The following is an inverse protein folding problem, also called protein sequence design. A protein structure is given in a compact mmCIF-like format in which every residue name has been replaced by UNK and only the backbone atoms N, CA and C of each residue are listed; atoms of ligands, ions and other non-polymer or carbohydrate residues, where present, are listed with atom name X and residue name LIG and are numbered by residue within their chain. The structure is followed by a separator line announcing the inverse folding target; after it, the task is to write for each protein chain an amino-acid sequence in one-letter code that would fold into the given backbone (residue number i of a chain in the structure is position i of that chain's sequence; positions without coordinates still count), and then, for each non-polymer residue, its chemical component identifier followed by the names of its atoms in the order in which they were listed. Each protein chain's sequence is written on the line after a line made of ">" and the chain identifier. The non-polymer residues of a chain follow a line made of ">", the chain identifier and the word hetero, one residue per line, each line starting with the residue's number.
data_IF_658479875268
#
_entry.id   IF_658479875268
#
_cell.length_a   1.000
_cell.length_b   1.000
_cell.length_c   1.000
_cell.angle_alpha   90.00
_cell.angle_beta   90.00
_cell.angle_gamma   90.00
#
_symmetry.space_group_name_H-M   'P 1'
#
loop_
_entity.id
_entity.type
_entity.pdbx_description
1 polymer ?
#
# COMPACT_ATOMS: atom_id res chain seq x y z
N UNK A 1 -37.91 49.63 21.96
CA UNK A 1 -39.20 49.48 21.79
C UNK A 1 -38.11 48.68 20.54
N UNK A 2 -37.80 47.13 21.21
CA UNK A 2 -38.44 45.85 21.03
C UNK A 2 -38.93 45.48 19.30
N UNK A 3 -38.19 45.12 18.51
CA UNK A 3 -38.73 44.19 17.45
C UNK A 3 -37.05 43.17 17.05
N UNK A 4 -36.17 42.01 17.52
CA UNK A 4 -37.07 40.93 17.61
C UNK A 4 -37.12 40.24 16.22
N UNK A 5 -36.14 39.10 16.17
CA UNK A 5 -36.81 37.40 15.74
C UNK A 5 -36.47 37.14 14.15
N UNK A 6 -35.82 36.35 13.20
CA UNK A 6 -35.23 34.91 13.95
C UNK A 6 -34.27 34.56 13.08
N UNK A 7 -33.45 34.45 13.68
CA UNK A 7 -32.86 33.09 13.37
C UNK A 7 -33.48 31.60 13.11
N UNK A 8 -33.04 30.83 11.94
CA UNK A 8 -33.74 29.57 12.03
C UNK A 8 -32.49 28.62 11.59
N UNK A 9 -31.64 28.12 12.61
CA UNK A 9 -30.30 26.68 12.67
C UNK A 9 -30.93 25.36 11.56
N UNK A 10 -31.01 25.43 10.32
CA UNK A 10 -31.60 23.83 9.40
C UNK A 10 -30.69 22.87 10.25
N UNK A 11 -31.14 22.62 11.27
CA UNK A 11 -30.16 20.91 11.72
C UNK A 11 -30.56 20.19 11.03
N UNK A 12 -29.71 19.36 9.96
CA UNK A 12 -29.97 18.87 8.79
C UNK A 12 -29.33 17.41 9.68
N UNK A 13 -30.06 16.62 10.42
CA UNK A 13 -29.37 14.89 11.46
C UNK A 13 -29.26 14.36 10.70
N UNK A 14 -28.38 14.13 9.50
CA UNK A 14 -27.96 13.05 8.91
C UNK A 14 -27.38 11.96 9.49
N UNK A 15 -28.35 10.99 10.30
CA UNK A 15 -28.27 9.84 11.08
C UNK A 15 -28.00 8.72 10.00
N UNK A 16 -26.52 8.88 10.23
CA UNK A 16 -25.84 7.68 8.82
C UNK A 16 -25.48 6.63 9.58
N UNK A 17 -27.17 4.93 9.58
CA UNK A 17 -26.92 3.77 9.89
C UNK A 17 -25.95 3.33 9.11
N UNK A 18 -24.75 3.54 9.98
CA UNK A 18 -23.36 2.61 9.89
C UNK A 18 -23.93 1.01 10.23
N UNK A 19 -24.97 0.03 9.16
CA UNK A 19 -24.85 -1.65 9.17
C UNK A 19 -23.44 -1.64 10.22
N UNK A 20 -23.28 -2.01 11.46
CA UNK A 20 -22.58 -2.98 12.15
C UNK A 20 -22.32 -4.17 11.92
N UNK A 21 -21.67 -4.74 10.57
CA UNK A 21 -21.55 -6.03 10.27
C UNK A 21 -20.97 -6.38 11.52
N UNK A 22 -21.41 -7.02 12.53
CA UNK A 22 -20.90 -8.67 13.23
C UNK A 22 -19.81 -9.34 12.70
N UNK A 23 -18.49 -9.26 13.06
CA UNK A 23 -17.70 -9.77 12.63
C UNK A 23 -17.68 -11.22 13.08
N UNK A 24 -17.40 -12.14 11.68
CA UNK A 24 -17.63 -13.38 12.27
C UNK A 24 -16.22 -13.83 12.43
N UNK A 25 -15.68 -14.71 13.17
CA UNK A 25 -14.51 -14.73 14.19
C UNK A 25 -13.64 -15.38 13.12
N UNK A 26 -12.29 -15.36 12.88
CA UNK A 26 -11.22 -15.92 11.93
C UNK A 26 -11.08 -15.22 10.54
N UNK A 27 -11.76 -14.30 10.67
CA UNK A 27 -11.70 -13.62 8.63
C UNK A 27 -9.87 -13.56 8.08
N UNK A 28 -9.42 -14.73 7.71
CA UNK A 28 -8.50 -14.23 6.90
C UNK A 28 -9.60 -13.07 5.07
N UNK A 29 -8.40 -12.70 4.66
CA UNK A 29 -9.28 -11.34 3.73
C UNK A 29 -8.65 -11.06 2.85
N UNK A 30 -9.09 -11.13 2.05
CA UNK A 30 -8.42 -10.49 0.31
C UNK A 30 -9.41 -8.86 -0.02
N UNK A 31 -8.86 -8.07 0.05
CA UNK A 31 -9.14 -6.80 -0.22
C UNK A 31 -7.92 -5.89 -1.17
N UNK A 32 -9.36 -5.26 -2.19
CA UNK A 32 -8.59 -4.08 -2.51
C UNK A 32 -9.27 -2.50 -2.58
N UNK A 33 -8.30 -1.59 -2.60
CA UNK A 33 -8.55 -0.34 -2.64
C UNK A 33 -7.95 0.68 -3.46
N UNK A 34 -8.44 2.09 -4.08
CA UNK A 34 -7.26 2.90 -4.42
C UNK A 34 -6.64 3.11 -3.97
N UNK A 35 -5.56 3.77 -4.50
CA UNK A 35 -3.97 4.52 -4.27
C UNK A 35 -3.14 5.40 -5.14
N UNK A 36 -2.50 6.57 -4.24
CA UNK A 36 -1.35 6.86 -4.87
C UNK A 36 -0.05 7.00 -3.82
N UNK A 37 1.09 7.14 -4.65
CA UNK A 37 2.39 7.08 -4.60
C UNK A 37 2.79 8.29 -5.36
N UNK A 38 3.47 9.95 -4.79
CA UNK A 38 4.21 10.59 -5.43
C UNK A 38 5.44 10.58 -4.69
N UNK A 39 6.81 10.95 -5.80
CA UNK A 39 7.89 10.43 -5.12
C UNK A 39 8.98 11.59 -6.18
N UNK A 40 9.94 12.08 -6.08
CA UNK A 40 10.81 12.72 -6.68
C UNK A 40 12.26 11.72 -7.45
N UNK A 41 11.70 11.37 -8.36
CA UNK A 41 12.88 10.65 -9.17
C UNK A 41 14.98 10.89 -8.69
N UNK A 42 15.16 10.19 -7.67
CA UNK A 42 16.31 10.65 -7.75
C UNK A 42 17.86 10.92 -8.11
N UNK A 43 17.33 10.49 -9.30
CA UNK A 43 18.33 10.43 -10.67
C UNK A 43 18.80 11.88 -11.27
N UNK A 44 17.06 12.29 -11.24
CA UNK A 44 17.06 13.41 -12.51
C UNK A 44 16.06 14.84 -11.86
N UNK A 45 15.58 15.09 -10.16
CA UNK A 45 14.85 15.74 -9.47
C UNK A 45 13.74 15.68 -9.94
N UNK A 46 12.73 14.98 -11.15
CA UNK A 46 11.43 14.93 -11.80
C UNK A 46 10.55 14.76 -10.62
N UNK A 47 9.48 14.85 -10.25
CA UNK A 47 8.44 14.79 -10.24
C UNK A 47 7.52 13.51 -10.76
N UNK A 48 7.14 12.25 -9.70
CA UNK A 48 6.77 11.41 -10.49
C UNK A 48 5.34 10.99 -9.57
N UNK A 49 3.93 11.13 -10.14
CA UNK A 49 2.76 10.91 -9.52
C UNK A 49 1.92 9.60 -9.88
N UNK A 50 1.71 8.53 -9.30
CA UNK A 50 1.36 7.37 -9.80
C UNK A 50 0.45 7.08 -9.68
N UNK A 51 -1.32 7.01 -9.69
CA UNK A 51 -2.43 6.05 -9.39
C UNK A 51 -2.40 4.92 -9.28
N UNK A 52 -2.99 3.81 -8.86
CA UNK A 52 -3.41 2.80 -8.74
C UNK A 52 -4.04 2.13 -7.83
N UNK A 53 -3.78 0.89 -7.78
CA UNK A 53 -4.59 -0.11 -6.69
C UNK A 53 -3.89 -0.95 -6.15
N UNK A 54 -4.40 -1.17 -4.65
CA UNK A 54 -3.94 -2.23 -3.28
C UNK A 54 -4.46 -3.00 -3.90
N UNK A 55 -3.59 -4.12 -3.59
CA UNK A 55 -4.49 -5.48 -3.56
C UNK A 55 -3.60 -5.86 -2.11
N UNK A 56 -4.52 -6.24 -1.01
CA UNK A 56 -4.16 -6.61 0.48
C UNK A 56 -4.75 -8.48 0.67
N UNK A 57 -3.76 -9.11 0.94
CA UNK A 57 -3.99 -10.53 1.93
C UNK A 57 -3.58 -10.45 3.18
N UNK A 58 -4.83 -10.44 4.37
CA UNK A 58 -4.20 -10.60 5.25
C UNK A 58 -4.97 -12.26 5.65
N UNK A 59 -4.00 -12.77 6.35
CA UNK A 59 -4.40 -14.16 7.00
C UNK A 59 -3.91 -14.31 8.19
N UNK A 60 -5.21 -14.84 8.64
CA UNK A 60 -5.40 -15.24 9.98
C UNK A 60 -5.11 -16.58 10.63
N UNK A 61 -4.13 -17.56 11.50
CA UNK A 61 -3.79 -18.66 11.65
C UNK A 61 -4.91 -18.59 12.53
N UNK A 62 -5.54 -19.61 13.06
CA UNK A 62 -5.78 -19.89 14.58
C UNK A 62 -4.63 -20.58 16.01
N UNK A 63 -4.65 -20.11 16.73
CA UNK A 63 -3.38 -20.69 17.77
C UNK A 63 -3.73 -21.91 17.46
N UNK A 64 -2.58 -23.20 16.74
CA UNK A 64 -2.43 -24.10 17.58
C UNK A 64 -2.35 -24.59 18.55
N UNK A 65 -3.24 -25.10 19.56
CA UNK A 65 -3.13 -25.25 20.92
C UNK A 65 -2.00 -26.75 21.22
N UNK A 66 -1.38 -27.19 20.25
CA UNK A 66 -0.82 -28.02 20.48
C UNK A 66 0.72 -27.78 20.46
N UNK A 67 1.16 -28.46 21.86
CA UNK A 67 2.56 -27.85 22.32
C UNK A 67 3.62 -28.06 21.21
N UNK A 68 3.90 -27.90 19.98
CA UNK A 68 4.94 -28.09 19.24
C UNK A 68 5.92 -26.67 19.13
N UNK A 69 6.78 -26.74 19.16
CA UNK A 69 7.72 -25.61 19.73
C UNK A 69 8.52 -25.51 18.43
N UNK A 70 7.77 -25.26 17.45
CA UNK A 70 8.43 -24.32 16.08
C UNK A 70 8.19 -22.96 16.14
N UNK A 71 9.00 -22.26 15.87
CA UNK A 71 9.78 -20.47 16.41
C UNK A 71 8.47 -20.05 15.07
N UNK A 72 8.56 -20.39 13.96
CA UNK A 72 8.04 -19.69 12.96
C UNK A 72 6.68 -20.43 12.88
N UNK A 73 6.06 -21.12 13.89
CA UNK A 73 4.27 -21.17 13.76
C UNK A 73 3.51 -20.46 14.80
N UNK A 74 4.30 -19.56 15.74
CA UNK A 74 3.90 -18.52 16.08
C UNK A 74 3.43 -16.79 15.34
N UNK A 75 3.63 -17.14 14.36
CA UNK A 75 3.18 -16.00 13.10
C UNK A 75 1.44 -16.29 13.14
N UNK A 76 0.60 -15.88 13.54
CA UNK A 76 -1.10 -16.15 13.79
C UNK A 76 -1.67 -15.22 12.66
N UNK A 77 -0.65 -13.98 12.46
CA UNK A 77 -0.94 -12.70 11.21
C UNK A 77 0.17 -12.96 9.62
N UNK A 78 0.04 -13.05 9.11
CA UNK A 78 0.73 -12.60 7.25
C UNK A 78 -0.53 -11.89 6.91
N UNK A 79 0.42 -10.53 6.53
CA UNK A 79 -0.10 -9.31 5.70
C UNK A 79 1.04 -9.29 4.80
N UNK A 80 0.08 -9.25 3.43
CA UNK A 80 0.74 -9.15 2.01
C UNK A 80 0.23 -7.65 0.98
N UNK A 81 1.34 -6.91 0.88
CA UNK A 81 0.39 -6.03 -0.21
C UNK A 81 1.13 -5.35 -1.27
N UNK A 82 0.31 -5.28 -2.51
CA UNK A 82 0.95 -4.78 -3.69
C UNK A 82 0.13 -4.06 -4.26
N UNK A 83 1.26 -2.67 -4.75
CA UNK A 83 0.55 -1.78 -5.82
C UNK A 83 1.16 -1.71 -6.56
N UNK A 84 0.05 -1.69 -8.16
CA UNK A 84 0.73 -1.40 -9.11
C UNK A 84 0.16 -0.31 -9.54
N UNK A 85 0.89 0.74 -10.34
CA UNK A 85 0.29 2.08 -11.21
C UNK A 85 1.18 2.33 -12.36
N UNK A 86 0.80 3.44 -12.81
CA UNK A 86 1.44 4.01 -13.90
C UNK A 86 1.08 5.26 -14.34
N UNK A 87 1.72 6.12 -15.24
CA UNK A 87 1.90 7.60 -15.14
C UNK A 87 2.95 7.85 -15.80
N UNK A 88 2.46 9.12 -16.53
CA UNK A 88 3.59 9.91 -16.68
C UNK A 88 4.06 11.27 -16.44
N UNK A 89 5.17 11.27 -16.26
CA UNK A 89 6.19 12.74 -15.72
C UNK A 89 5.70 14.13 -16.26
N UNK A 90 5.83 14.99 -15.97
CA UNK A 90 5.78 16.70 -16.31
C UNK A 90 6.22 17.05 -17.86
N UNK A 91 7.61 15.94 -18.35
CA UNK A 91 7.92 15.73 -19.59
C UNK A 91 7.54 14.82 -20.30
N UNK A 92 6.30 14.26 -20.58
CA UNK A 92 5.62 12.87 -20.79
C UNK A 92 6.29 11.18 -20.89
N UNK A 93 7.13 11.37 -19.50
CA UNK A 93 7.90 10.11 -19.61
C UNK A 93 7.28 9.01 -18.96
N UNK A 94 6.54 7.93 -19.49
CA UNK A 94 6.20 6.87 -19.39
C UNK A 94 6.50 6.52 -17.51
N UNK A 95 6.35 6.43 -16.63
CA UNK A 95 6.37 4.85 -15.86
C UNK A 95 5.31 4.36 -15.26
N UNK A 96 6.31 2.96 -15.14
CA UNK A 96 5.47 1.76 -14.54
C UNK A 96 5.70 1.81 -12.90
N UNK A 97 5.15 1.84 -12.27
CA UNK A 97 5.41 1.44 -10.66
C UNK A 97 4.76 0.07 -9.96
N UNK A 98 5.68 -0.98 -9.16
CA UNK A 98 5.37 -2.07 -8.54
C UNK A 98 5.98 -1.99 -6.93
N UNK A 99 4.41 -1.95 -6.36
CA UNK A 99 5.54 -2.16 -4.83
C UNK A 99 5.22 -3.43 -4.21
N UNK A 100 6.00 -3.61 -3.52
CA UNK A 100 5.57 -5.33 -2.39
C UNK A 100 5.58 -5.15 -1.57
N UNK A 101 5.25 -5.55 -0.57
CA UNK A 101 5.27 -5.41 1.04
C UNK A 101 4.65 -6.62 1.57
N UNK A 102 5.85 -7.33 2.94
CA UNK A 102 4.99 -8.69 3.22
C UNK A 102 5.59 -7.87 4.76
N UNK A 103 4.84 -8.97 5.68
CA UNK A 103 5.18 -8.81 7.24
C UNK A 103 4.60 -10.21 7.74
N UNK A 104 4.85 -10.61 9.03
CA UNK A 104 4.31 -11.90 10.00
C UNK A 104 4.59 -11.21 11.56
N UNK A 105 3.46 -11.65 11.75
CA UNK A 105 3.15 -11.13 13.50
C UNK A 105 2.44 -12.35 14.04
N UNK A 106 2.68 -11.76 15.26
CA UNK A 106 2.00 -12.88 16.47
C UNK A 106 0.70 -12.42 16.99
N UNK A 107 0.56 -11.30 17.03
CA UNK A 107 -1.04 -11.02 17.52
C UNK A 107 -1.73 -10.17 16.65
N UNK A 108 -3.02 -10.38 16.34
CA UNK A 108 -4.07 -9.38 15.80
C UNK A 108 -3.82 -7.91 16.41
N UNK A 109 -3.70 -6.82 15.53
CA UNK A 109 -3.80 -5.31 15.68
C UNK A 109 -4.42 -4.26 14.62
N UNK A 110 -4.94 -2.98 14.70
CA UNK A 110 -5.37 -2.74 14.08
C UNK A 110 -4.60 -2.20 12.92
N UNK A 111 -3.52 -1.98 12.85
CA UNK A 111 -2.32 -1.49 11.92
C UNK A 111 -1.13 -2.63 11.69
N UNK A 112 -0.52 -2.48 10.96
CA UNK A 112 0.80 -3.72 11.02
C UNK A 112 1.69 -2.97 9.82
N UNK A 113 3.32 -2.57 10.70
CA UNK A 113 4.37 -2.49 9.78
C UNK A 113 4.52 -2.81 9.28
N UNK A 114 4.82 -3.11 7.61
CA UNK A 114 5.75 -3.99 6.63
C UNK A 114 6.97 -3.04 5.73
N UNK A 115 7.78 -4.14 6.00
CA UNK A 115 8.89 -3.45 4.71
C UNK A 115 8.13 -4.24 3.40
N UNK A 116 8.80 -2.69 3.05
CA UNK A 116 8.50 -2.87 1.34
C UNK A 116 9.67 -2.81 0.60
N UNK A 117 9.26 -3.23 -0.72
CA UNK A 117 10.45 -2.61 -1.94
C UNK A 117 9.74 -2.10 -3.20
N UNK A 118 9.46 -0.91 -4.06
CA UNK A 118 9.32 -0.81 -5.10
C UNK A 118 9.97 0.10 -6.22
N UNK A 119 9.57 -0.75 -7.45
CA UNK A 119 10.30 -0.57 -8.54
C UNK A 119 9.58 0.53 -9.36
N UNK A 120 10.36 1.66 -9.48
CA UNK A 120 10.02 2.64 -10.62
C UNK A 120 10.55 2.25 -11.97
N UNK A 121 10.02 1.80 -13.45
CA UNK A 121 10.43 1.43 -14.38
C UNK A 121 10.17 2.91 -15.05
N UNK A 122 11.23 3.68 -15.80
CA UNK A 122 10.71 4.50 -17.11
C UNK A 122 10.62 4.09 -18.52
N UNK A 123 10.53 4.28 -19.10
CA UNK A 123 10.62 4.59 -20.50
C UNK A 123 11.04 5.54 -21.53
N UNK A 124 12.51 6.20 -20.83
CA UNK A 124 13.40 7.19 -21.70
C UNK A 124 13.79 8.14 -20.09
N UNK A 125 13.49 7.96 -18.85
CA UNK A 125 13.72 8.63 -17.82
C UNK A 125 14.84 7.70 -17.26
N UNK A 126 15.71 7.82 -16.40
CA UNK A 126 16.53 6.97 -14.96
C UNK A 126 15.26 6.31 -14.21
N UNK A 127 15.23 4.89 -14.62
CA UNK A 127 14.62 4.18 -13.61
C UNK A 127 14.88 4.43 -11.99
N UNK A 128 14.45 3.67 -10.75
CA UNK A 128 14.72 4.35 -9.80
C UNK A 128 14.18 3.84 -8.63
N UNK A 129 14.57 2.74 -7.63
CA UNK A 129 13.58 1.81 -6.38
C UNK A 129 13.70 2.95 -5.16
N UNK A 130 12.52 2.15 -4.44
CA UNK A 130 12.17 3.19 -3.25
C UNK A 130 11.67 1.85 -1.96
N UNK A 131 12.69 1.77 -1.21
CA UNK A 131 12.77 0.94 0.24
C UNK A 131 11.89 1.66 0.99
N UNK A 132 11.13 1.09 2.00
CA UNK A 132 10.84 1.72 3.40
C UNK A 132 10.11 0.80 3.94
N UNK A 133 9.31 1.30 4.97
CA UNK A 133 7.75 0.88 5.68
C UNK A 133 6.88 1.45 5.34
N UNK A 134 5.77 0.38 5.00
CA UNK A 134 4.21 1.30 4.61
C UNK A 134 3.45 0.84 5.90
N UNK A 135 2.83 1.42 6.64
CA UNK A 135 1.80 0.85 7.52
C UNK A 135 0.61 0.62 6.74
N UNK A 136 -0.27 -0.74 7.14
CA UNK A 136 -1.54 -1.06 6.41
C UNK A 136 -2.44 -1.20 7.53
N UNK A 137 -3.72 -0.82 7.53
CA UNK A 137 -4.56 -0.95 8.27
C UNK A 137 -5.13 -1.80 8.07
N UNK A 138 -6.06 -2.13 9.03
CA UNK A 138 -6.57 -3.71 8.95
C UNK A 138 -8.11 -3.32 9.84
N UNK A 139 -9.27 -4.15 9.50
CA UNK A 139 -10.51 -3.98 9.97
C UNK A 139 -11.28 -4.80 10.02
N UNK A 140 -11.93 -6.03 10.65
CA UNK A 140 -12.69 -7.17 10.54
C UNK A 140 -11.99 -8.17 9.30
N UNK A 141 -10.46 -8.38 9.88
CA UNK A 141 -9.22 -8.61 8.51
C UNK A 141 -9.23 -8.65 7.31
N UNK A 142 -9.71 -7.75 7.02
CA UNK A 142 -9.36 -6.86 5.83
C UNK A 142 -8.69 -5.91 5.85
N UNK A 143 -7.39 -5.56 4.38
CA UNK A 143 -6.69 -4.07 4.81
C UNK A 143 -8.28 -3.02 3.94
N UNK A 144 -7.75 -1.71 5.10
CA UNK A 144 -8.66 -0.58 4.52
C UNK A 144 -8.32 0.73 4.52
N UNK A 145 -6.58 0.21 4.46
CA UNK A 145 -6.13 1.56 3.94
C UNK A 145 -4.95 1.42 4.06
N UNK A 146 -3.53 2.10 4.04
CA UNK A 146 -2.02 2.01 3.88
C UNK A 146 -1.42 3.55 3.52
N UNK A 147 -0.31 3.74 4.38
CA UNK A 147 0.25 4.85 4.54
C UNK A 147 1.99 4.75 4.66
N UNK A 148 2.48 4.96 3.61
CA UNK A 148 3.94 5.06 3.77
C UNK A 148 4.82 5.67 4.94
N UNK A 149 5.09 5.42 6.05
CA UNK A 149 5.73 5.87 6.89
C UNK A 149 7.26 6.19 6.80
N UNK A 150 8.12 5.71 6.61
CA UNK A 150 9.90 5.44 6.44
C UNK A 150 10.25 5.30 4.51
N UNK A 151 10.93 5.58 4.01
CA UNK A 151 11.30 5.72 2.36
C UNK A 151 12.75 5.96 2.57
N UNK A 152 13.30 5.40 1.27
CA UNK A 152 14.64 5.31 0.80
C UNK A 152 14.50 4.96 -0.72
N UNK A 153 15.31 6.33 -1.12
CA UNK A 153 14.83 5.82 -2.54
C UNK A 153 16.74 5.69 -3.12
N UNK A 154 16.99 5.13 -4.61
CA UNK A 154 18.21 4.93 -5.02
C UNK A 154 17.93 4.85 -6.73
N UNK A 155 18.92 5.47 -7.29
CA UNK A 155 19.11 5.15 -8.71
C UNK A 155 19.16 3.60 -8.89
N UNK A 156 17.99 3.21 -10.15
CA UNK A 156 18.80 2.18 -10.86
C UNK A 156 19.85 2.20 -11.55
N UNK A 157 20.87 1.03 -11.71
CA UNK A 157 21.86 0.89 -12.72
C UNK A 157 20.82 0.85 -13.85
N UNK A 158 20.41 1.00 -14.39
CA UNK A 158 20.23 1.20 -15.95
C UNK A 158 20.66 -0.45 -16.62
N UNK A 159 20.00 -0.96 -16.24
CA UNK A 159 19.73 -2.63 -17.20
C UNK A 159 20.10 -2.17 -18.48
N UNK A 160 21.28 -1.79 -19.45
CA UNK A 160 21.28 -2.07 -20.22
C UNK A 160 21.57 -2.83 -21.18
N UNK A 161 20.05 -3.36 -21.72
CA UNK A 161 19.76 -4.52 -22.30
C UNK A 161 20.98 -4.20 -23.84
N UNK A 162 22.29 -4.35 -23.61
CA UNK A 162 23.08 -4.35 -24.21
C UNK A 162 23.67 -5.96 -24.57
N UNK A 163 22.28 -6.75 -24.53
CA UNK A 163 22.36 -8.03 -25.67
C UNK A 163 23.34 -7.38 -26.99
N UNK A 164 24.85 -7.61 -26.99
CA UNK A 164 25.10 -7.40 -28.13
C UNK A 164 24.44 -8.99 -28.70
N UNK A 165 23.54 -8.99 -29.73
CA UNK A 165 23.51 -9.87 -31.06
C UNK A 165 24.68 -9.65 -31.61
N UNK A 166 25.70 -9.73 -31.18
CA UNK A 166 26.93 -10.28 -31.76
C UNK A 166 27.57 -11.45 -32.06
N UNK A 167 27.07 -12.39 -32.73
CA UNK A 167 27.68 -14.14 -33.46
C UNK A 167 26.59 -14.44 -34.38
N UNK A 168 27.44 -14.19 -35.67
CA UNK A 168 27.90 -14.77 -36.92
C UNK A 168 27.22 -16.03 -37.36
N UNK A 169 26.64 -15.83 -38.30
CA UNK A 169 27.11 -16.28 -39.64
C UNK A 169 26.89 -15.49 -40.94
#
# INVERSE_FOLDING_TARGET
>A
MRSALRLMPVLALGVLFSAYALAEDGKSGNSSYPGGIGMENPCNGQVVVVDGTNVAQVRQHAAKNDGDHDRDDRARVRVELRFVGSTTDQTDMGYRTVLKAEGRFENEAPFYDLPYHSEWVSRGAPSFTMDGTIRVFVEAGKATGSSITSFRTSCGVDHDDHDGDHDRH
#
